data_IF_518856275180
#
_entry.id   IF_518856275180
#
_cell.length_a   1.000
_cell.length_b   1.000
_cell.length_c   1.000
_cell.angle_alpha   90.00
_cell.angle_beta   90.00
_cell.angle_gamma   90.00
#
_symmetry.space_group_name_H-M   'P 1'
#
loop_
_entity.id
_entity.type
_entity.pdbx_description
1 polymer ?
#
# COMPACT_ATOMS: atom_id res chain seq x y z
N UNK A 1 6.80 9.32 -23.54
CA UNK A 1 5.90 8.18 -23.11
C UNK A 1 4.80 7.55 -22.29
N UNK A 2 4.13 7.68 -22.29
CA UNK A 2 3.08 7.04 -20.48
C UNK A 2 3.52 6.02 -19.91
N UNK A 3 4.64 5.40 -19.16
CA UNK A 3 4.66 4.81 -18.75
C UNK A 3 3.06 3.91 -17.69
N UNK A 4 3.06 2.62 -18.24
CA UNK A 4 1.92 2.12 -16.98
C UNK A 4 2.81 0.73 -16.31
N UNK A 5 2.83 0.48 -15.44
CA UNK A 5 2.83 -0.69 -14.45
C UNK A 5 1.91 -1.78 -13.88
N UNK A 6 2.00 -2.60 -13.68
CA UNK A 6 1.03 -3.60 -13.58
C UNK A 6 1.88 -4.08 -12.04
N UNK A 7 0.80 -3.91 -10.81
CA UNK A 7 1.19 -4.54 -9.56
C UNK A 7 0.25 -5.37 -8.80
N UNK A 8 0.18 -6.56 -9.12
CA UNK A 8 -0.96 -7.33 -9.04
C UNK A 8 -2.03 -7.04 -10.07
N UNK A 9 -3.46 -6.82 -9.41
CA UNK A 9 -4.46 -6.09 -10.39
C UNK A 9 -4.46 -4.67 -10.34
N UNK A 10 -3.44 -4.05 -9.97
CA UNK A 10 -3.56 -2.42 -10.09
C UNK A 10 -2.77 -1.84 -11.42
N UNK A 11 -3.15 -1.07 -11.79
CA UNK A 11 -2.65 -0.51 -13.19
C UNK A 11 -2.04 1.16 -12.30
N UNK A 12 -0.66 0.93 -12.42
CA UNK A 12 -0.47 2.08 -11.45
C UNK A 12 0.34 3.25 -13.25
N UNK A 13 0.23 4.36 -13.27
CA UNK A 13 0.58 5.48 -14.14
C UNK A 13 0.12 6.62 -14.38
N UNK A 14 0.35 7.30 -15.65
CA UNK A 14 -0.74 8.35 -16.22
C UNK A 14 -1.89 8.40 -15.85
N UNK A 15 -2.67 8.96 -15.55
CA UNK A 15 -4.28 8.75 -16.06
C UNK A 15 -4.74 7.77 -15.48
N UNK A 16 -4.54 7.20 -14.34
CA UNK A 16 -4.88 6.16 -13.47
C UNK A 16 -5.67 6.61 -12.43
N UNK A 17 -6.38 5.77 -11.20
CA UNK A 17 -6.71 6.40 -10.16
C UNK A 17 -5.16 6.79 -9.27
N UNK A 18 -5.57 7.45 -8.52
CA UNK A 18 -4.65 7.72 -7.12
C UNK A 18 -4.22 6.46 -6.17
N UNK A 19 -3.24 5.81 -5.95
CA UNK A 19 -3.21 5.06 -4.93
C UNK A 19 -2.02 5.11 -3.69
N UNK A 20 -2.06 4.80 -2.61
CA UNK A 20 -0.63 4.66 -1.75
C UNK A 20 -0.23 3.84 -1.09
N UNK A 21 1.08 4.11 -1.61
CA UNK A 21 1.78 3.09 -0.79
C UNK A 21 2.18 3.70 0.95
N UNK A 22 1.45 2.27 1.80
CA UNK A 22 1.89 3.22 3.26
C UNK A 22 1.51 1.75 4.42
N UNK A 23 2.19 2.10 5.22
CA UNK A 23 2.74 1.32 6.70
C UNK A 23 3.69 1.55 7.52
N UNK A 24 3.88 0.64 8.82
CA UNK A 24 5.42 1.27 9.22
C UNK A 24 6.91 1.22 8.83
N UNK A 25 7.66 1.81 9.10
CA UNK A 25 8.89 2.05 8.58
C UNK A 25 9.11 0.28 8.64
N UNK A 26 9.12 -0.48 9.61
CA UNK A 26 9.78 -1.40 9.98
C UNK A 26 8.76 -2.65 9.92
N UNK A 27 8.88 -4.48 10.34
CA UNK A 27 8.43 -4.93 10.74
C UNK A 27 8.44 -5.33 11.97
N UNK A 28 7.81 -4.82 12.94
CA UNK A 28 8.78 -4.68 14.18
C UNK A 28 7.96 -6.52 15.45
N UNK A 29 6.41 -6.15 14.51
CA UNK A 29 6.29 -8.11 14.86
C UNK A 29 5.15 -8.13 13.99
N UNK A 30 4.25 -9.74 13.79
CA UNK A 30 3.62 -9.66 12.58
C UNK A 30 1.90 -9.16 13.13
N UNK A 31 2.22 -9.44 14.73
CA UNK A 31 0.87 -8.75 15.58
C UNK A 31 0.92 -6.90 15.02
N UNK A 32 1.68 -6.63 15.27
CA UNK A 32 1.64 -4.71 14.46
C UNK A 32 1.04 -4.65 13.53
N UNK A 33 2.19 -5.74 12.28
CA UNK A 33 2.08 -5.17 11.18
C UNK A 33 0.95 -5.76 10.42
N UNK A 34 0.13 -6.32 10.92
CA UNK A 34 -1.18 -6.99 11.10
C UNK A 34 -2.16 -6.31 11.23
N UNK A 35 -2.06 -5.45 12.70
CA UNK A 35 -3.11 -4.29 13.34
C UNK A 35 -3.10 -3.23 12.27
N UNK A 36 -1.44 -2.61 11.68
CA UNK A 36 -1.42 -1.56 10.87
C UNK A 36 -2.21 -1.80 9.29
N UNK A 37 -1.86 -3.11 9.18
CA UNK A 37 -2.81 -3.39 7.58
C UNK A 37 -4.07 -3.22 7.18
N UNK A 38 -4.41 -3.90 8.81
CA UNK A 38 -6.19 -4.15 8.60
C UNK A 38 -6.93 -2.40 8.96
N UNK A 39 -6.33 -1.72 9.64
CA UNK A 39 -6.99 -0.26 9.92
C UNK A 39 -6.48 0.68 8.66
N UNK A 40 -5.34 0.30 7.77
CA UNK A 40 -5.06 0.73 6.84
C UNK A 40 -6.00 0.68 5.18
N UNK A 41 -6.51 -0.77 5.32
CA UNK A 41 -7.32 -1.15 4.54
C UNK A 41 -8.69 -0.86 5.10
N UNK A 42 -9.15 -0.74 6.36
CA UNK A 42 -10.64 -0.54 6.17
C UNK A 42 -10.62 1.20 5.81
N UNK A 43 -9.61 2.12 6.17
CA UNK A 43 -9.74 3.55 5.87
C UNK A 43 -9.59 3.56 4.41
N UNK A 44 -8.47 2.78 3.46
CA UNK A 44 -8.79 3.15 2.24
C UNK A 44 -9.85 2.09 1.26
N UNK A 45 -10.51 1.55 1.66
CA UNK A 45 -11.90 0.73 0.93
C UNK A 45 -13.26 2.00 1.38
N UNK A 46 -13.07 2.79 2.62
CA UNK A 46 -13.97 3.83 3.10
C UNK A 46 -13.46 5.00 2.04
N UNK A 47 -12.56 5.35 1.91
CA UNK A 47 -12.26 6.63 0.92
C UNK A 47 -11.94 5.62 -0.68
N UNK A 48 -12.28 4.59 -1.17
CA UNK A 48 -12.31 4.21 -2.55
C UNK A 48 -11.14 3.96 -2.84
N UNK A 49 -9.88 4.27 -2.20
CA UNK A 49 -8.62 4.35 -2.98
C UNK A 49 -7.66 3.16 -2.71
N UNK A 50 -7.20 2.77 -3.90
CA UNK A 50 -6.28 1.73 -3.93
C UNK A 50 -5.12 1.76 -2.98
N UNK A 51 -4.29 0.85 -2.19
CA UNK A 51 -3.30 0.59 -1.20
C UNK A 51 -2.77 -0.62 -1.63
N UNK A 52 -1.33 -0.10 -1.60
CA UNK A 52 -0.06 -1.00 -1.08
C UNK A 52 0.36 -1.00 0.46
N UNK A 53 0.22 -2.04 0.88
CA UNK A 53 0.78 -2.40 2.77
C UNK A 53 2.23 -2.03 2.48
N UNK A 54 2.89 -1.74 3.04
CA UNK A 54 4.91 -1.65 3.12
C UNK A 54 4.74 -1.88 4.34
N UNK A 55 6.04 -2.35 4.73
CA UNK A 55 6.88 -2.64 5.85
C UNK A 55 8.44 -2.56 5.25
N UNK A 56 9.34 -2.25 6.15
CA UNK A 56 11.03 -2.85 5.70
C UNK A 56 11.16 -4.14 6.28
N UNK A 57 11.57 -5.18 6.12
CA UNK A 57 12.10 -6.51 6.67
C UNK A 57 13.29 -5.57 7.31
N UNK A 58 14.34 -5.12 7.09
CA UNK A 58 15.45 -5.00 7.96
C UNK A 58 15.80 -2.67 7.72
N UNK A 59 16.13 -2.16 8.59
CA UNK A 59 16.20 -0.80 8.24
C UNK A 59 17.22 -0.50 7.28
N UNK A 60 16.84 0.26 6.75
CA UNK A 60 18.03 1.10 5.71
C UNK A 60 18.27 1.98 6.53
#
# INVERSE_FOLDING_TARGET
MLHTVRVGRLELGPARPLFFIAGPCVIESERHSMKVAEFLSKAARALGVPLVFKASYDKA
#
